data_IF_113166605322
#
_entry.id   IF_113166605322
#
_cell.length_a   1.000
_cell.length_b   1.000
_cell.length_c   1.000
_cell.angle_alpha   90.00
_cell.angle_beta   90.00
_cell.angle_gamma   90.00
#
_symmetry.space_group_name_H-M   'P 1'
#
loop_
_entity.id
_entity.type
_entity.pdbx_description
1 polymer ?
#
# COMPACT_ATOMS: atom_id res chain seq x y z
N UNK A 1 -1.83 -1.26 61.16
CA UNK A 1 -2.57 -2.54 61.10
C UNK A 1 -2.40 -2.73 59.35
N UNK A 2 -1.60 -3.75 59.22
CA UNK A 2 -1.56 -4.67 58.00
C UNK A 2 -2.65 -5.49 57.72
N UNK A 3 -2.65 -5.05 56.62
CA UNK A 3 -4.02 -6.28 56.40
C UNK A 3 -3.60 -7.40 55.12
N UNK A 4 -3.13 -8.73 56.15
CA UNK A 4 -3.00 -9.84 55.42
C UNK A 4 -4.14 -10.19 54.31
N UNK A 5 -3.97 -9.83 53.07
CA UNK A 5 -4.93 -10.27 51.73
C UNK A 5 -3.96 -12.01 51.71
N UNK A 6 -4.48 -12.68 52.30
CA UNK A 6 -5.06 -13.71 51.65
C UNK A 6 -4.95 -14.59 50.77
N UNK A 7 -3.75 -15.10 49.98
CA UNK A 7 -4.00 -15.45 48.64
C UNK A 7 -5.51 -17.04 47.79
N UNK A 8 -6.16 -16.49 46.73
CA UNK A 8 -6.82 -17.41 46.44
C UNK A 8 -6.83 -18.87 47.32
N UNK A 9 -7.82 -19.59 47.60
CA UNK A 9 -7.83 -20.67 48.68
C UNK A 9 -7.00 -21.90 47.05
N UNK A 10 -6.36 -22.85 47.72
CA UNK A 10 -5.67 -23.71 46.29
C UNK A 10 -7.23 -24.55 45.45
N UNK A 11 -7.73 -24.39 46.35
CA UNK A 11 -9.26 -25.25 45.35
C UNK A 11 -9.46 -24.52 44.38
N UNK A 12 -9.54 -22.85 44.62
CA UNK A 12 -10.11 -22.19 43.22
C UNK A 12 -9.31 -22.39 42.04
N UNK A 13 -8.13 -22.56 42.38
CA UNK A 13 -6.65 -22.79 41.13
C UNK A 13 -6.88 -24.14 40.83
N UNK A 14 -7.37 -25.04 41.12
CA UNK A 14 -8.07 -26.27 40.98
C UNK A 14 -8.82 -26.05 39.89
N UNK A 15 -9.99 -25.57 40.58
CA UNK A 15 -11.54 -25.50 39.75
C UNK A 15 -10.90 -24.15 38.58
N UNK A 16 -10.27 -23.54 38.52
CA UNK A 16 -9.73 -22.66 37.22
C UNK A 16 -9.08 -24.13 35.94
N UNK A 17 -8.47 -24.40 36.43
CA UNK A 17 -7.34 -26.15 35.15
C UNK A 17 -8.20 -26.65 35.03
N UNK A 18 -9.65 -27.04 35.62
CA UNK A 18 -10.69 -28.08 35.62
C UNK A 18 -11.10 -26.71 34.63
N UNK A 19 -11.80 -25.86 34.71
CA UNK A 19 -12.61 -25.27 33.55
C UNK A 19 -11.86 -24.97 32.29
N UNK A 20 -10.31 -24.63 32.82
CA UNK A 20 -9.23 -24.26 31.24
C UNK A 20 -9.06 -25.75 30.62
N UNK A 21 -9.36 -26.73 31.37
CA UNK A 21 -9.40 -28.34 30.47
C UNK A 21 -10.98 -28.06 29.65
N UNK A 22 -11.94 -28.41 30.45
CA UNK A 22 -13.32 -28.39 29.86
C UNK A 22 -13.47 -27.61 28.75
N UNK A 23 -13.12 -26.11 28.91
CA UNK A 23 -12.84 -25.04 27.73
C UNK A 23 -12.39 -24.42 27.37
N UNK A 24 -11.04 -25.87 26.83
CA UNK A 24 -10.04 -25.06 26.14
C UNK A 24 -10.25 -24.72 24.79
N UNK A 25 -10.71 -23.51 24.58
CA UNK A 25 -10.34 -22.67 23.47
C UNK A 25 -9.27 -22.64 22.62
N UNK A 26 -9.27 -23.85 21.18
CA UNK A 26 -8.50 -23.89 20.68
C UNK A 26 -8.17 -22.18 20.39
N UNK A 27 -6.45 -21.89 20.68
CA UNK A 27 -5.95 -20.54 20.46
C UNK A 27 -5.16 -21.44 18.98
N UNK A 28 -6.33 -20.72 17.69
CA UNK A 28 -5.43 -20.91 16.24
C UNK A 28 -4.93 -19.57 16.59
N UNK A 29 -3.35 -19.74 15.90
CA UNK A 29 -2.63 -19.20 15.52
C UNK A 29 -3.13 -18.50 14.62
N UNK A 30 -3.85 -17.14 14.33
CA UNK A 30 -4.88 -16.64 13.23
C UNK A 30 -3.39 -15.61 12.55
N UNK A 31 -2.76 -16.05 13.29
CA UNK A 31 -1.32 -14.93 12.31
C UNK A 31 -1.10 -15.83 11.34
N UNK A 32 -1.92 -16.73 11.17
CA UNK A 32 -1.24 -17.64 9.84
C UNK A 32 -2.13 -17.59 8.81
N UNK A 33 -3.70 -17.07 9.03
CA UNK A 33 -4.46 -17.92 7.97
C UNK A 33 -4.74 -16.30 7.29
N UNK A 34 -4.40 -14.74 7.36
CA UNK A 34 -4.48 -14.04 6.23
C UNK A 34 -3.44 -13.74 5.14
N UNK A 35 -2.12 -14.21 5.75
CA UNK A 35 -1.06 -14.41 4.32
C UNK A 35 -1.48 -15.00 2.46
N UNK A 36 -2.37 -15.84 2.97
CA UNK A 36 -2.79 -16.52 1.33
C UNK A 36 -3.68 -16.02 0.70
N UNK A 37 -4.98 -14.95 1.42
CA UNK A 37 -5.49 -14.05 0.64
C UNK A 37 -4.87 -12.94 -0.01
N UNK A 38 -3.70 -12.41 0.70
CA UNK A 38 -3.38 -11.30 0.09
C UNK A 38 -2.06 -11.72 -0.52
N UNK A 39 -1.54 -12.72 -0.53
CA UNK A 39 -0.45 -13.39 -1.19
C UNK A 39 -1.40 -13.61 -2.85
N UNK A 40 -2.26 -14.42 -2.43
CA UNK A 40 -3.61 -14.50 -4.13
C UNK A 40 -3.13 -13.48 -5.12
N UNK A 41 -4.13 -12.38 -4.36
CA UNK A 41 -4.12 -11.34 -4.92
C UNK A 41 -3.23 -10.47 -5.80
N UNK A 42 -1.92 -10.87 -4.96
CA UNK A 42 -0.43 -9.59 -5.52
C UNK A 42 -0.05 -10.98 -6.77
N UNK A 43 -0.22 -11.97 -6.33
CA UNK A 43 0.27 -13.13 -7.51
C UNK A 43 -0.41 -12.94 -8.55
N UNK A 44 -1.92 -12.99 -8.48
CA UNK A 44 -2.75 -12.65 -9.58
C UNK A 44 -2.79 -11.40 -10.31
N UNK A 45 -2.60 -10.59 -9.57
CA UNK A 45 -1.95 -8.99 -10.33
C UNK A 45 -0.51 -9.43 -10.93
N UNK A 46 0.34 -9.79 -10.35
CA UNK A 46 1.58 -9.98 -10.73
C UNK A 46 1.17 -10.69 -12.53
N UNK A 47 0.94 -11.70 -12.12
CA UNK A 47 0.67 -12.47 -13.16
C UNK A 47 -0.35 -12.26 -14.57
N UNK A 48 -1.05 -11.12 -14.42
CA UNK A 48 -2.39 -10.26 -15.53
C UNK A 48 -1.53 -8.84 -15.16
N UNK A 49 0.03 -8.67 -15.13
CA UNK A 49 0.62 -7.65 -15.14
C UNK A 49 0.85 -7.27 -16.63
N UNK A 50 0.73 -6.14 -17.45
CA UNK A 50 1.24 -5.72 -18.56
C UNK A 50 2.75 -5.57 -18.18
N UNK A 51 3.45 -5.69 -19.18
CA UNK A 51 5.35 -5.61 -19.38
C UNK A 51 5.61 -4.88 -18.68
N UNK A 52 5.61 -3.40 -18.66
CA UNK A 52 5.60 -2.29 -18.27
C UNK A 52 5.75 -2.45 -16.66
N UNK A 53 5.67 -3.00 -15.87
CA UNK A 53 5.53 -3.18 -14.74
C UNK A 53 5.19 -4.78 -13.87
N UNK A 54 5.28 -5.10 -14.83
CA UNK A 54 5.12 -6.72 -14.05
C UNK A 54 6.48 -7.91 -13.37
N UNK A 55 8.02 -6.56 -13.59
CA UNK A 55 8.55 -7.56 -12.87
C UNK A 55 8.70 -6.79 -11.45
N UNK A 56 8.47 -5.43 -11.15
CA UNK A 56 8.20 -4.96 -9.92
C UNK A 56 7.05 -5.79 -9.05
N UNK A 57 5.71 -6.35 -9.75
CA UNK A 57 5.01 -7.18 -9.06
C UNK A 57 5.24 -8.11 -8.75
N UNK A 58 6.43 -9.44 -9.25
CA UNK A 58 7.09 -10.06 -9.34
C UNK A 58 8.05 -10.27 -8.37
N UNK A 59 8.73 -8.92 -7.98
CA UNK A 59 9.66 -8.85 -7.32
C UNK A 59 9.07 -8.69 -5.92
N UNK A 60 7.76 -7.85 -5.90
CA UNK A 60 7.28 -7.73 -4.47
C UNK A 60 6.64 -9.07 -4.06
N UNK A 61 6.27 -9.92 -4.80
CA UNK A 61 5.50 -11.11 -4.18
C UNK A 61 6.96 -12.32 -3.91
N UNK A 62 7.87 -12.28 -4.46
CA UNK A 62 9.40 -12.74 -3.67
C UNK A 62 9.83 -12.04 -2.39
N UNK A 63 9.71 -10.92 -2.52
CA UNK A 63 9.74 -9.55 -1.16
C UNK A 63 8.81 -10.38 -0.20
N UNK A 64 7.28 -10.13 -0.13
CA UNK A 64 6.24 -11.03 0.46
C UNK A 64 6.55 -12.09 0.94
N UNK A 65 6.85 -12.86 0.50
CA UNK A 65 7.15 -14.07 0.28
C UNK A 65 8.59 -14.80 1.49
N UNK A 66 9.46 -13.45 0.94
CA UNK A 66 11.20 -13.76 2.35
C UNK A 66 10.57 -12.34 3.67
N UNK A 67 9.39 -12.69 3.76
CA UNK A 67 9.18 -11.23 5.04
C UNK A 67 9.85 -10.15 4.51
N UNK A 68 10.08 -9.85 3.66
CA UNK A 68 11.19 -8.16 3.50
C UNK A 68 9.96 -7.34 3.00
N UNK A 69 8.58 -6.97 3.73
CA UNK A 69 7.76 -6.26 3.56
C UNK A 69 8.00 -5.06 3.46
N UNK A 70 9.43 -4.15 3.94
CA UNK A 70 9.50 -3.20 3.21
C UNK A 70 9.85 -2.87 1.69
N UNK A 71 10.30 -3.93 1.64
CA UNK A 71 10.70 -4.33 0.11
C UNK A 71 9.30 -4.64 -1.06
N UNK A 72 8.59 -5.43 -0.34
CA UNK A 72 7.65 -5.82 -1.00
C UNK A 72 6.63 -4.33 -1.26
N UNK A 73 6.44 -3.32 0.18
CA UNK A 73 5.92 -2.49 0.13
C UNK A 73 6.60 -1.34 -1.30
N UNK A 74 8.09 -1.09 -1.27
CA UNK A 74 8.37 -0.32 -2.36
C UNK A 74 7.93 -0.85 -3.94
N UNK A 75 8.00 -2.17 -3.47
CA UNK A 75 7.97 -2.81 -5.04
C UNK A 75 6.24 -2.66 -6.02
N UNK A 76 5.46 -2.81 -5.11
CA UNK A 76 3.85 -2.64 -4.94
C UNK A 76 3.73 -1.73 -5.79
N UNK A 77 4.31 0.16 -4.91
CA UNK A 77 4.41 1.20 -5.24
C UNK A 77 4.99 1.48 -6.64
N UNK A 78 6.38 1.21 -6.60
CA UNK A 78 6.91 0.98 -7.98
C UNK A 78 5.79 0.52 -8.90
N UNK A 79 5.37 -0.48 -8.95
CA UNK A 79 4.55 -0.97 -10.00
C UNK A 79 3.34 0.38 -10.03
N UNK A 80 2.63 0.63 -8.88
CA UNK A 80 1.53 1.69 -9.15
C UNK A 80 2.11 2.59 -9.94
N UNK A 81 2.77 3.04 -9.84
CA UNK A 81 3.12 4.68 -10.13
C UNK A 81 3.46 4.43 -11.58
N UNK A 82 3.98 3.13 -11.95
CA UNK A 82 4.54 3.35 -13.26
C UNK A 82 3.19 2.66 -14.55
N UNK A 83 2.29 2.13 -13.93
CA UNK A 83 0.87 1.75 -14.19
C UNK A 83 -0.01 3.33 -14.34
N UNK A 84 0.69 3.56 -13.58
CA UNK A 84 -0.32 5.75 -13.89
C UNK A 84 0.42 6.42 -14.56
N UNK A 85 1.85 6.10 -15.02
CA UNK A 85 2.84 7.11 -15.66
C UNK A 85 2.11 6.32 -17.32
N UNK A 86 1.79 5.28 -17.05
CA UNK A 86 1.30 4.02 -18.25
C UNK A 86 0.20 5.22 -18.80
N UNK A 87 -1.20 5.05 -18.10
CA UNK A 87 -2.21 5.61 -18.43
C UNK A 87 -2.30 6.99 -18.65
N UNK A 88 -1.68 8.07 -18.22
CA UNK A 88 -0.86 9.67 -18.45
C UNK A 88 -0.64 9.44 -19.87
N UNK A 89 -0.35 8.14 -20.48
CA UNK A 89 0.34 8.19 -21.56
C UNK A 89 -0.28 7.66 -22.74
N UNK A 90 -0.84 6.77 -22.12
CA UNK A 90 -2.25 6.09 -23.18
C UNK A 90 -3.65 7.10 -23.27
N UNK A 91 -3.97 7.55 -22.27
CA UNK A 91 -4.93 8.58 -22.45
C UNK A 91 -4.56 9.89 -23.75
N UNK A 92 -5.86 10.05 -24.40
CA UNK A 92 -5.81 11.06 -25.77
C UNK A 92 -5.64 12.47 -24.69
N UNK A 93 -4.75 13.07 -25.10
CA UNK A 93 -4.23 13.95 -24.32
C UNK A 93 -3.40 14.35 -22.60
N UNK A 94 -3.42 12.79 -22.17
CA UNK A 94 -3.12 13.26 -21.14
C UNK A 94 -2.03 13.60 -20.42
N UNK A 95 -0.73 13.30 -20.94
CA UNK A 95 -0.06 14.47 -20.81
C UNK A 95 -0.31 16.08 -20.78
N UNK A 96 -0.85 16.72 -21.82
CA UNK A 96 -1.57 17.57 -22.14
C UNK A 96 -2.50 18.52 -20.83
N UNK A 97 -2.78 17.65 -20.28
CA UNK A 97 -4.01 17.66 -19.06
C UNK A 97 -3.27 17.80 -18.28
N UNK A 98 -2.52 17.03 -17.52
CA UNK A 98 -1.69 16.56 -16.70
C UNK A 98 -0.58 18.18 -16.49
N UNK A 99 -0.03 18.68 -17.65
CA UNK A 99 0.72 19.79 -17.73
C UNK A 99 -0.10 21.00 -17.55
N UNK A 100 -1.61 21.38 -18.30
CA UNK A 100 -2.49 21.98 -17.55
C UNK A 100 -2.87 22.37 -16.27
N UNK A 101 -3.05 21.15 -15.61
CA UNK A 101 -2.68 21.52 -14.23
C UNK A 101 -2.00 21.56 -13.48
N UNK A 102 -0.49 21.40 -14.07
CA UNK A 102 0.84 21.50 -13.16
C UNK A 102 1.07 22.82 -13.44
N UNK A 103 0.65 23.64 -14.29
CA UNK A 103 1.05 25.02 -14.69
C UNK A 103 -0.19 25.63 -13.86
N UNK A 104 -1.56 25.35 -13.81
CA UNK A 104 -2.58 26.14 -13.03
C UNK A 104 -2.23 25.83 -11.75
N UNK A 105 -1.49 24.78 -10.74
CA UNK A 105 -0.65 24.93 -9.70
C UNK A 105 0.23 25.81 -9.44
N UNK A 106 1.04 25.41 -10.47
CA UNK A 106 2.53 25.72 -9.99
C UNK A 106 3.35 26.73 -11.47
N UNK A 107 2.67 26.85 -12.16
CA UNK A 107 3.19 27.80 -13.22
C UNK A 107 4.07 28.99 -12.49
N UNK A 108 4.34 29.41 -11.60
CA UNK A 108 4.65 30.64 -10.94
C UNK A 108 5.70 29.99 -9.85
N UNK A 109 5.93 29.08 -9.54
CA UNK A 109 6.88 28.60 -8.45
C UNK A 109 8.29 28.34 -9.11
N UNK A 110 8.93 28.73 -8.40
CA UNK A 110 10.21 28.54 -8.82
C UNK A 110 11.21 27.48 -9.48
N UNK A 111 10.41 26.20 -9.01
CA UNK A 111 11.03 24.78 -9.31
C UNK A 111 9.46 24.35 -9.92
N UNK A 112 9.15 24.82 -10.73
CA UNK A 112 8.04 24.35 -11.75
C UNK A 112 8.77 23.84 -13.07
N UNK A 113 8.53 23.00 -13.53
CA UNK A 113 8.97 21.76 -14.42
C UNK A 113 8.07 21.64 -15.32
N UNK A 114 7.97 21.59 -17.10
CA UNK A 114 7.21 21.18 -17.75
C UNK A 114 7.04 20.06 -18.11
N UNK A 115 5.75 19.68 -18.25
CA UNK A 115 5.67 18.25 -18.38
C UNK A 115 5.11 18.01 -19.91
N UNK A 116 5.91 17.34 -21.32
CA UNK A 116 6.09 17.20 -22.22
C UNK A 116 5.61 16.30 -22.88
N UNK A 117 6.45 15.31 -22.11
CA UNK A 117 5.73 13.53 -22.58
C UNK A 117 5.75 12.82 -21.05
N UNK A 118 5.89 11.53 -21.11
CA UNK A 118 5.46 10.58 -20.14
C UNK A 118 7.29 10.75 -19.36
N UNK A 119 8.27 10.54 -19.77
CA UNK A 119 9.27 10.41 -18.99
C UNK A 119 9.71 12.12 -18.29
N UNK A 120 8.77 12.81 -18.25
CA UNK A 120 9.01 14.23 -17.77
C UNK A 120 8.38 14.25 -16.19
N UNK A 121 7.29 13.17 -16.12
CA UNK A 121 6.72 12.87 -14.97
C UNK A 121 7.27 12.40 -13.99
N UNK A 122 8.17 11.81 -14.15
CA UNK A 122 9.50 11.89 -13.42
C UNK A 122 10.54 12.77 -12.59
N UNK A 123 10.10 13.92 -13.18
CA UNK A 123 10.80 15.06 -12.27
C UNK A 123 9.81 16.01 -11.55
N UNK A 124 8.31 15.57 -11.24
CA UNK A 124 7.16 15.63 -10.63
C UNK A 124 8.01 14.94 -9.41
N UNK A 125 7.54 15.19 -7.95
CA UNK A 125 7.39 14.37 -7.02
C UNK A 125 6.35 13.87 -6.91
N UNK A 126 6.40 12.78 -6.45
CA UNK A 126 5.06 11.52 -6.65
C UNK A 126 3.80 12.24 -5.76
N UNK A 127 3.73 13.13 -4.45
CA UNK A 127 2.91 13.41 -4.09
C UNK A 127 2.44 14.68 -5.15
N UNK A 128 2.85 15.52 -5.59
CA UNK A 128 2.89 16.65 -6.69
C UNK A 128 1.67 15.39 -7.86
N UNK A 129 2.49 14.54 -8.61
CA UNK A 129 2.01 13.99 -9.35
C UNK A 129 0.46 13.27 -8.89
N UNK A 130 0.31 12.53 -7.62
CA UNK A 130 -0.77 12.22 -7.03
C UNK A 130 -1.43 13.44 -7.32
N UNK A 131 -1.32 14.13 -6.72
CA UNK A 131 -2.46 15.78 -6.90
C UNK A 131 -2.87 16.39 -8.11
N UNK A 132 -2.02 16.26 -9.25
CA UNK A 132 -2.02 16.96 -10.02
C UNK A 132 -2.69 15.42 -11.08
N UNK A 133 -2.77 14.28 -10.76
CA UNK A 133 -3.92 13.19 -11.32
C UNK A 133 -5.29 13.96 -11.07
N UNK A 134 -5.59 14.55 -9.24
CA UNK A 134 -6.73 14.59 -9.26
C UNK A 134 -7.31 15.70 -10.04
N UNK A 135 -6.66 17.02 -10.01
CA UNK A 135 -6.95 18.06 -10.77
C UNK A 135 -7.13 17.90 -12.53
N UNK A 136 -6.47 16.95 -12.95
CA UNK A 136 -6.65 16.57 -14.66
C UNK A 136 -8.23 15.56 -14.98
N UNK A 137 -8.60 15.31 -13.45
CA UNK A 137 -9.70 14.28 -13.33
C UNK A 137 -9.44 12.74 -13.85
N UNK A 138 -8.06 12.51 -13.76
CA UNK A 138 -7.43 10.90 -13.98
C UNK A 138 -8.16 9.92 -12.55
N UNK A 139 -7.89 10.60 -11.58
CA UNK A 139 -8.18 10.13 -9.80
C UNK A 139 -9.19 10.77 -9.81
N UNK A 140 -10.03 9.86 -8.73
CA UNK A 140 -11.30 10.77 -7.56
C UNK A 140 -10.31 11.18 -6.18
N UNK A 141 -11.22 11.82 -5.48
CA UNK A 141 -10.18 12.34 -4.18
C UNK A 141 -9.97 11.11 -3.27
N UNK A 142 -11.30 10.11 -3.10
CA UNK A 142 -10.58 8.67 -2.45
C UNK A 142 -9.02 8.25 -2.73
N UNK A 143 -8.84 8.19 -3.92
CA UNK A 143 -7.93 7.70 -4.86
C UNK A 143 -6.78 8.59 -4.55
N UNK A 144 -6.91 9.59 -4.49
CA UNK A 144 -5.54 10.86 -4.06
C UNK A 144 -5.40 10.63 -2.78
N UNK A 145 -6.39 10.20 -1.91
CA UNK A 145 -6.60 10.29 0.02
C UNK A 145 -5.51 8.83 -0.13
N UNK A 146 -6.06 8.00 -0.66
CA UNK A 146 -5.82 6.61 -0.17
C UNK A 146 -3.98 6.88 -1.52
N UNK A 147 -4.13 7.14 -2.41
CA UNK A 147 -2.42 7.44 -2.44
C UNK A 147 -1.34 8.10 -1.64
N UNK A 148 -1.58 9.05 -1.51
CA UNK A 148 -0.95 9.98 0.45
C UNK A 148 -1.09 9.33 0.67
N UNK A 149 -1.89 8.83 1.92
CA UNK A 149 -1.00 7.74 2.68
C UNK A 149 -0.17 6.56 2.64
N UNK A 150 -0.62 6.07 0.99
CA UNK A 150 0.25 4.81 0.90
C UNK A 150 1.93 5.41 0.40
N UNK A 151 2.00 6.52 -0.10
CA UNK A 151 2.97 7.36 -0.51
C UNK A 151 3.92 7.60 1.30
N UNK A 152 3.29 7.64 2.20
CA UNK A 152 3.66 8.25 3.30
C UNK A 152 4.54 6.84 4.12
N UNK A 153 3.56 5.36 4.09
CA UNK A 153 4.02 3.83 4.42
C UNK A 153 4.96 3.66 3.35
N UNK A 154 5.30 4.25 2.24
CA UNK A 154 6.49 3.75 1.23
C UNK A 154 7.37 4.53 1.43
N UNK A 155 7.44 6.22 2.27
CA UNK A 155 8.76 7.00 2.24
C UNK A 155 9.11 6.00 3.56
N UNK A 156 7.86 5.85 4.80
CA UNK A 156 9.25 4.93 5.95
C UNK A 156 9.62 3.97 5.64
N UNK A 157 9.10 3.18 4.65
CA UNK A 157 9.74 1.85 4.28
C UNK A 157 11.00 2.52 3.69
N UNK A 158 11.27 3.48 2.86
CA UNK A 158 12.32 4.05 1.83
C UNK A 158 13.51 4.44 2.58
N UNK A 159 13.10 5.42 3.51
CA UNK A 159 14.17 6.25 4.31
C UNK A 159 14.98 4.87 5.13
N UNK A 160 16.56 5.44 5.80
CA UNK A 160 16.93 4.34 6.64
C UNK A 160 16.57 4.51 8.13
N UNK A 161 15.57 3.93 8.48
CA UNK A 161 14.83 4.12 9.84
C UNK A 161 14.42 2.65 10.10
N UNK A 162 14.21 2.76 11.13
CA UNK A 162 13.92 1.68 12.43
C UNK A 162 12.63 0.70 11.93
N UNK A 163 11.85 1.73 10.98
CA UNK A 163 10.34 1.61 10.91
C UNK A 163 10.06 0.02 10.23
N UNK A 164 9.67 -0.92 10.93
CA UNK A 164 9.54 -2.39 10.19
C UNK A 164 8.00 -2.43 10.30
N UNK A 165 6.94 -2.44 9.43
CA UNK A 165 5.79 -2.55 8.97
C UNK A 165 5.56 -4.14 9.35
N UNK A 166 4.60 -4.79 9.90
CA UNK A 166 4.02 -5.89 9.89
C UNK A 166 3.52 -6.35 8.80
N UNK A 167 3.39 -7.53 8.95
CA UNK A 167 2.85 -8.42 7.93
C UNK A 167 1.45 -7.80 7.55
N UNK A 168 0.49 -7.44 8.30
CA UNK A 168 -1.40 -6.95 7.93
C UNK A 168 -0.90 -5.88 7.15
N UNK A 169 0.14 -4.55 7.88
CA UNK A 169 0.54 -3.26 7.40
C UNK A 169 0.70 -3.83 5.79
N UNK A 170 1.54 -4.68 5.54
CA UNK A 170 1.96 -4.68 4.13
C UNK A 170 0.46 -5.00 3.55
N UNK A 171 0.01 -6.75 3.65
CA UNK A 171 -1.26 -6.76 3.19
C UNK A 171 -2.37 -5.69 3.19
N UNK A 172 -2.56 -4.80 4.26
CA UNK A 172 -3.80 -3.60 3.60
C UNK A 172 -3.60 -2.90 2.38
N UNK A 173 -1.67 -2.39 2.45
CA UNK A 173 -1.47 -1.52 1.24
C UNK A 173 -1.43 -2.30 0.05
N UNK A 174 -0.72 -3.58 0.16
CA UNK A 174 -0.71 -4.61 -1.13
C UNK A 174 -2.59 -4.27 -1.29
N UNK A 175 -3.26 -5.17 -0.96
CA UNK A 175 -4.93 -4.97 -1.47
C UNK A 175 -5.23 -3.19 -1.36
N UNK A 176 -4.92 -2.58 -0.86
CA UNK A 176 -5.49 -1.45 -1.25
C UNK A 176 -5.11 -0.89 -2.53
N UNK A 177 -3.80 -1.45 -2.90
CA UNK A 177 -3.23 -0.33 -4.22
C UNK A 177 -3.79 -1.63 -5.63
N UNK A 178 -3.71 -2.86 -5.17
CA UNK A 178 -4.12 -3.86 -5.85
C UNK A 178 -5.51 -3.75 -6.74
N UNK A 179 -6.54 -3.61 -5.77
CA UNK A 179 -7.76 -3.28 -6.02
C UNK A 179 -8.51 -2.14 -6.51
N UNK A 180 -7.82 -0.99 -6.42
CA UNK A 180 -8.18 0.42 -6.55
C UNK A 180 -7.59 0.75 -7.69
N UNK A 181 -6.40 0.50 -7.81
CA UNK A 181 -5.75 1.94 -8.68
C UNK A 181 -4.78 0.48 -9.57
N UNK A 182 -4.27 -0.42 -9.46
CA UNK A 182 -3.52 -1.73 -10.53
C UNK A 182 -4.81 -2.17 -11.06
N UNK A 183 -5.89 -2.72 -10.86
CA UNK A 183 -7.02 -2.97 -11.45
C UNK A 183 -7.82 -1.93 -12.16
N UNK A 184 -7.66 -0.33 -11.90
CA UNK A 184 -7.86 0.40 -12.54
C UNK A 184 -9.55 0.97 -12.55
N UNK A 185 -10.07 0.23 -10.71
CA UNK A 185 -11.00 0.53 -10.41
C UNK A 185 -11.44 2.16 -10.00
N UNK A 186 -10.63 2.76 -9.21
CA UNK A 186 -10.47 3.97 -9.44
C UNK A 186 -9.65 5.03 -10.39
N UNK A 187 -9.67 4.54 -11.75
CA UNK A 187 -8.93 5.47 -12.36
C UNK A 187 -10.12 5.65 -13.41
N UNK A 188 -10.12 7.19 -13.44
CA UNK A 188 -10.96 7.65 -14.57
C UNK A 188 -11.06 7.88 -15.87
N UNK A 189 -9.77 7.70 -16.68
CA UNK A 189 -8.78 7.34 -17.38
C UNK A 189 -8.54 5.91 -17.59
N UNK A 190 -8.49 5.25 -18.98
CA UNK A 190 -8.79 4.24 -19.93
C UNK A 190 -7.91 4.48 -21.18
#
# INVERSE_FOLDING_TARGET
MASNRAGPPLSWLAGLRDFQEAYAIPVEDTSTQAPAAALSSLREAANNAPPEYADYLAEAVECYERQLYRAAILMVWAATIEHMYGVVASHRGGVGKIQAANFARYGQHGKYREVKKKNDLLYLSEDQFIQLSEDAGMINRNARRTLAESLTLRNLCGHPTQYRPGREQAVIFVESLVNNILSGSWLQWR
#
